data_IF_325421542105
#
_entry.id   IF_325421542105
#
_cell.length_a   1.000
_cell.length_b   1.000
_cell.length_c   1.000
_cell.angle_alpha   90.00
_cell.angle_beta   90.00
_cell.angle_gamma   90.00
#
_symmetry.space_group_name_H-M   'P 1'
#
loop_
_entity.id
_entity.type
_entity.pdbx_description
1 polymer ?
#
# COMPACT_ATOMS: atom_id res chain seq x y z
N UNK A 1 -5.90 1.44 -8.21
CA UNK A 1 -4.54 1.63 -9.00
C UNK A 1 -4.60 2.26 -10.75
N UNK A 2 -4.74 1.09 -11.26
CA UNK A 2 -4.73 1.13 -12.79
C UNK A 2 -5.41 2.07 -13.09
N UNK A 3 -5.36 3.35 -14.41
CA UNK A 3 -6.26 3.95 -14.81
C UNK A 3 -6.06 5.32 -13.91
N UNK A 4 -5.81 5.61 -12.80
CA UNK A 4 -5.58 6.83 -11.86
C UNK A 4 -4.83 7.77 -12.57
N UNK A 5 -5.14 9.24 -12.88
CA UNK A 5 -6.27 9.72 -12.12
C UNK A 5 -7.53 9.60 -12.85
N UNK A 6 -7.25 9.46 -14.38
CA UNK A 6 -8.53 9.63 -15.56
C UNK A 6 -9.51 8.65 -14.87
N UNK A 7 -9.53 7.19 -14.61
CA UNK A 7 -10.40 6.46 -13.98
C UNK A 7 -11.36 6.90 -12.95
N UNK A 8 -10.57 7.79 -11.85
CA UNK A 8 -11.53 8.74 -11.16
C UNK A 8 -11.90 9.87 -11.37
N UNK A 9 -11.56 10.33 -12.55
CA UNK A 9 -11.85 11.26 -13.34
C UNK A 9 -13.43 11.31 -13.88
N UNK A 10 -13.20 9.87 -14.22
CA UNK A 10 -14.81 9.40 -15.36
C UNK A 10 -15.73 8.52 -14.27
N UNK A 11 -15.35 8.23 -12.86
CA UNK A 11 -16.05 7.42 -12.20
C UNK A 11 -15.97 6.12 -13.08
N UNK A 12 -14.77 5.23 -13.53
CA UNK A 12 -14.74 3.91 -13.86
C UNK A 12 -14.51 2.95 -12.58
N UNK A 13 -14.99 2.13 -12.59
CA UNK A 13 -14.81 0.81 -11.67
C UNK A 13 -13.70 0.31 -11.83
N UNK A 14 -12.24 0.60 -12.83
CA UNK A 14 -11.68 0.59 -13.07
C UNK A 14 -11.46 -1.47 -13.11
N UNK A 15 -10.85 -2.51 -12.66
CA UNK A 15 -10.81 -3.79 -12.26
C UNK A 15 -11.55 -4.39 -11.58
N UNK A 16 -12.07 -3.97 -11.02
CA UNK A 16 -13.48 -4.44 -9.84
C UNK A 16 -14.21 -5.76 -10.48
N UNK A 17 -14.39 -7.12 -10.10
CA UNK A 17 -15.08 -7.64 -10.16
C UNK A 17 -16.28 -7.86 -10.02
N UNK A 18 -17.73 -7.75 -10.68
CA UNK A 18 -18.72 -7.43 -10.43
C UNK A 18 -19.39 -8.16 -9.23
N UNK A 19 -19.25 -9.43 -9.46
CA UNK A 19 -19.36 -10.59 -8.57
C UNK A 19 -18.92 -10.69 -7.55
N UNK A 20 -17.94 -9.62 -6.95
CA UNK A 20 -17.31 -9.76 -5.19
C UNK A 20 -18.01 -8.76 -4.38
N UNK A 21 -19.13 -7.98 -5.13
CA UNK A 21 -19.55 -6.35 -4.58
C UNK A 21 -21.21 -6.45 -4.46
N UNK A 22 -21.73 -6.21 -3.30
CA UNK A 22 -23.27 -6.38 -3.61
C UNK A 22 -23.63 -4.84 -4.09
N UNK A 23 -22.92 -4.10 -4.14
CA UNK A 23 -22.63 -2.05 -4.20
C UNK A 23 -21.35 -2.02 -4.38
N UNK A 24 -21.66 -1.14 -5.73
CA UNK A 24 -20.03 0.01 -5.53
C UNK A 24 -20.62 1.04 -6.01
N UNK A 25 -19.39 2.03 -5.45
CA UNK A 25 -19.79 3.63 -5.66
C UNK A 25 -18.39 4.25 -5.95
N UNK A 26 -17.70 4.51 -7.53
CA UNK A 26 -16.83 4.96 -7.48
C UNK A 26 -17.26 6.55 -8.08
N UNK A 27 -16.75 7.03 -7.10
CA UNK A 27 -16.07 8.30 -6.56
C UNK A 27 -15.90 9.63 -7.90
N UNK A 28 -16.82 10.39 -8.16
CA UNK A 28 -16.01 11.18 -9.28
C UNK A 28 -15.51 12.65 -9.01
N UNK A 29 -14.09 12.31 -8.89
CA UNK A 29 -13.57 13.07 -8.36
C UNK A 29 -12.69 14.13 -9.40
N UNK A 30 -11.99 15.26 -8.89
CA UNK A 30 -11.50 16.50 -10.22
C UNK A 30 -9.83 16.13 -10.48
N UNK A 31 -9.11 15.33 -9.70
CA UNK A 31 -8.20 15.02 -9.94
C UNK A 31 -7.23 16.22 -10.43
N UNK A 32 -6.79 15.80 -11.87
CA UNK A 32 -5.88 16.69 -12.99
C UNK A 32 -6.42 18.20 -12.74
N UNK A 33 -8.02 18.38 -12.87
CA UNK A 33 -8.63 19.20 -12.64
C UNK A 33 -8.76 20.05 -11.29
N UNK A 34 -8.43 19.45 -10.34
CA UNK A 34 -8.63 20.23 -9.22
C UNK A 34 -8.29 22.06 -8.94
N UNK A 35 -9.36 22.25 -8.05
CA UNK A 35 -9.39 24.05 -8.31
C UNK A 35 -8.27 24.20 -7.04
N UNK A 36 -6.80 24.37 -7.55
CA UNK A 36 -5.64 24.49 -6.93
C UNK A 36 -4.46 24.86 -7.35
N UNK A 37 -3.20 25.29 -6.77
CA UNK A 37 -2.02 26.02 -7.21
C UNK A 37 -1.32 24.63 -7.53
N UNK A 38 -0.67 24.39 -8.95
CA UNK A 38 -0.20 23.60 -9.67
C UNK A 38 1.59 23.73 -9.53
N UNK A 39 2.03 22.61 -8.90
CA UNK A 39 3.79 23.23 -8.51
C UNK A 39 4.24 21.74 -9.82
N UNK A 40 5.11 21.78 -10.70
CA UNK A 40 5.72 20.59 -11.19
C UNK A 40 7.24 20.37 -11.16
N UNK A 41 7.50 18.85 -10.75
CA UNK A 41 8.49 19.05 -9.73
C UNK A 41 9.43 17.99 -10.83
N UNK A 42 8.71 17.32 -12.01
CA UNK A 42 9.39 16.66 -12.83
C UNK A 42 9.70 17.62 -14.17
N UNK A 43 10.69 18.31 -14.36
CA UNK A 43 11.34 19.31 -15.19
C UNK A 43 10.62 18.75 -16.49
N UNK A 44 10.08 19.50 -17.58
CA UNK A 44 9.89 19.58 -19.03
C UNK A 44 8.93 18.63 -19.19
N UNK A 45 7.86 18.06 -18.36
CA UNK A 45 6.77 17.21 -18.54
C UNK A 45 5.20 18.18 -18.16
N UNK A 46 4.90 18.25 -19.17
CA UNK A 46 3.05 19.68 -18.49
C UNK A 46 1.97 18.33 -18.26
N UNK A 47 2.79 16.92 -18.77
CA UNK A 47 1.44 15.96 -18.35
C UNK A 47 2.00 15.87 -17.38
N UNK A 48 1.17 16.23 -16.14
CA UNK A 48 1.49 15.46 -14.47
C UNK A 48 0.50 14.45 -14.01
N UNK A 49 0.28 13.82 -14.64
CA UNK A 49 -1.02 12.28 -13.77
C UNK A 49 -0.33 11.38 -13.13
N UNK A 50 1.00 11.23 -14.08
CA UNK A 50 2.09 9.98 -13.56
C UNK A 50 3.17 10.29 -13.87
N UNK A 51 3.62 11.74 -13.37
CA UNK A 51 4.70 12.52 -12.73
C UNK A 51 4.96 13.38 -11.67
N UNK A 52 5.97 13.97 -10.97
CA UNK A 52 5.75 14.55 -9.61
C UNK A 52 5.45 15.77 -10.42
N UNK A 53 4.45 16.12 -9.47
CA UNK A 53 4.09 17.52 -9.26
C UNK A 53 2.83 17.43 -7.74
N UNK A 54 2.78 18.82 -7.44
CA UNK A 54 2.08 18.79 -6.24
C UNK A 54 0.71 19.77 -6.79
N UNK A 55 -0.56 19.74 -6.42
CA UNK A 55 -1.74 20.64 -6.83
C UNK A 55 -2.03 20.92 -4.72
N UNK A 56 -1.52 22.42 -4.68
CA UNK A 56 -2.41 22.65 -3.65
C UNK A 56 -3.86 22.69 -3.40
N UNK A 57 -4.77 22.57 -2.69
CA UNK A 57 -6.16 22.85 -2.63
C UNK A 57 -6.19 23.74 -1.17
N UNK A 58 -7.02 25.03 -1.86
CA UNK A 58 -7.71 26.25 -1.02
C UNK A 58 -8.12 25.46 0.03
N UNK A 59 -8.32 25.84 1.39
CA UNK A 59 -9.06 24.88 2.22
C UNK A 59 -11.09 25.35 1.59
N UNK A 60 -11.70 26.01 1.15
CA UNK A 60 -12.49 26.38 0.97
C UNK A 60 -13.05 25.12 -0.39
N UNK A 61 -12.10 24.21 -0.98
CA UNK A 61 -12.04 23.32 -1.93
C UNK A 61 -11.94 21.93 -1.54
N UNK A 62 -11.33 21.48 0.06
CA UNK A 62 -11.09 20.51 0.56
C UNK A 62 -12.47 19.63 0.26
N UNK A 63 -13.50 19.52 0.24
CA UNK A 63 -14.87 19.03 0.26
C UNK A 63 -15.18 18.53 -1.27
N UNK A 64 -14.41 18.93 -2.07
CA UNK A 64 -14.62 18.65 -3.47
C UNK A 64 -13.40 17.13 -4.33
N UNK A 65 -12.61 17.24 -3.33
CA UNK A 65 -11.14 15.94 -3.21
C UNK A 65 -12.16 14.44 -3.11
N UNK A 66 -11.15 13.40 -3.99
CA UNK A 66 -11.88 12.13 -3.97
C UNK A 66 -11.86 11.74 -2.86
N UNK A 67 -10.89 11.70 -1.95
CA UNK A 67 -10.89 10.92 -0.60
C UNK A 67 -11.66 11.46 0.54
N UNK A 68 -11.65 12.64 0.45
CA UNK A 68 -13.11 13.58 1.08
C UNK A 68 -14.11 13.16 0.69
N UNK A 69 -14.57 12.75 -0.22
CA UNK A 69 -16.21 12.78 -1.48
C UNK A 69 -15.66 10.73 -1.10
N UNK A 70 -14.59 9.78 -1.17
CA UNK A 70 -15.02 8.84 -0.87
C UNK A 70 -15.50 8.17 0.13
N UNK A 71 -14.23 8.88 1.76
CA UNK A 71 -14.75 8.88 2.55
C UNK A 71 -16.38 9.19 3.60
N UNK A 72 -16.59 10.53 2.96
CA UNK A 72 -18.12 10.78 3.05
C UNK A 72 -19.51 10.01 2.55
N UNK A 73 -19.20 9.14 1.33
CA UNK A 73 -19.91 8.09 1.04
C UNK A 73 -19.86 6.63 2.02
N UNK A 74 -18.62 6.02 2.44
CA UNK A 74 -18.87 5.77 3.40
C UNK A 74 -19.07 5.68 4.51
N UNK A 75 -19.23 7.16 5.28
CA UNK A 75 -19.57 7.93 6.47
C UNK A 75 -21.11 6.83 6.39
N UNK A 76 -21.96 7.84 5.29
CA UNK A 76 -22.99 7.38 4.77
C UNK A 76 -23.63 6.49 4.99
N UNK A 77 -22.91 5.16 4.33
CA UNK A 77 -23.33 3.83 4.12
C UNK A 77 -23.49 3.35 5.78
N UNK A 78 -22.50 3.69 6.42
CA UNK A 78 -22.38 3.04 7.56
C UNK A 78 -23.76 3.67 8.17
N UNK A 79 -23.88 5.28 8.45
CA UNK A 79 -24.77 5.69 9.01
C UNK A 79 -26.46 5.15 8.32
N UNK A 80 -26.15 4.51 7.44
CA UNK A 80 -27.76 4.08 6.63
C UNK A 80 -27.78 2.77 7.76
N UNK A 81 -26.10 1.91 7.22
CA UNK A 81 -26.65 0.68 8.26
C UNK A 81 -27.08 0.69 9.83
N UNK A 82 -26.32 1.39 10.07
CA UNK A 82 -27.15 2.01 11.63
C UNK A 82 -28.13 2.54 12.07
N UNK A 83 -28.59 3.62 11.11
CA UNK A 83 -29.68 4.60 11.47
C UNK A 83 -30.96 3.47 11.58
N UNK A 84 -31.89 4.22 12.16
CA UNK A 84 -33.36 3.30 12.41
C UNK A 84 -34.43 4.23 10.83
N UNK A 85 -34.76 3.67 9.64
CA UNK A 85 -35.47 3.73 8.96
C UNK A 85 -36.74 4.89 9.64
N UNK A 86 -36.66 6.05 9.14
CA UNK A 86 -37.92 6.92 9.55
C UNK A 86 -39.28 6.20 9.66
N UNK A 87 -40.21 6.55 10.71
CA UNK A 87 -41.44 5.69 10.93
C UNK A 87 -42.48 5.68 10.29
N UNK A 88 -42.21 7.13 9.07
CA UNK A 88 -43.16 7.47 7.96
C UNK A 88 -42.51 6.57 6.46
N UNK A 89 -41.26 5.80 6.49
CA UNK A 89 -40.74 5.56 5.27
C UNK A 89 -41.24 3.73 4.31
N UNK A 90 -41.83 3.80 3.63
CA UNK A 90 -41.88 2.48 2.89
C UNK A 90 -40.53 1.92 2.17
N UNK A 91 -39.32 2.65 3.09
CA UNK A 91 -37.84 1.64 2.93
C UNK A 91 -37.63 0.80 4.18
N UNK A 92 -37.60 -0.59 3.77
CA UNK A 92 -37.01 -1.53 4.80
C UNK A 92 -35.52 -1.80 4.74
N UNK A 93 -34.81 -2.61 6.05
CA UNK A 93 -33.90 -2.92 6.08
C UNK A 93 -33.70 -4.37 5.28
N UNK A 94 -33.18 -3.91 4.41
CA UNK A 94 -32.54 -6.16 4.14
C UNK A 94 -31.45 -6.48 4.84
N UNK A 95 -31.92 -7.28 5.51
CA UNK A 95 -30.70 -7.75 6.42
C UNK A 95 -30.63 -6.73 7.83
N UNK A 96 -31.78 -6.25 8.86
CA UNK A 96 -31.50 -5.97 10.06
C UNK A 96 -29.96 -6.26 10.98
N UNK A 97 -29.80 -7.69 11.06
CA UNK A 97 -29.28 -8.08 11.49
C UNK A 97 -27.62 -8.85 10.94
N UNK A 98 -27.31 -8.55 9.31
CA UNK A 98 -26.75 -9.19 8.75
C UNK A 98 -25.40 -8.58 9.01
N UNK A 99 -24.22 -9.69 8.63
CA UNK A 99 -22.72 -8.46 8.74
C UNK A 99 -22.49 -7.37 7.62
N UNK A 100 -21.52 -6.88 7.97
CA UNK A 100 -21.27 -5.58 6.50
C UNK A 100 -19.83 -6.43 6.05
N UNK A 101 -19.14 -5.75 4.59
CA UNK A 101 -17.87 -5.87 4.22
C UNK A 101 -17.76 -4.38 3.55
N UNK A 102 -17.04 -3.59 3.96
CA UNK A 102 -17.04 -2.07 3.52
C UNK A 102 -15.48 -1.92 3.36
N UNK A 103 -15.16 -1.88 1.43
CA UNK A 103 -13.96 -1.80 1.48
C UNK A 103 -13.93 0.18 0.80
N UNK A 104 -12.81 0.75 1.30
CA UNK A 104 -12.84 2.27 0.87
C UNK A 104 -11.46 2.03 0.88
N UNK A 105 -11.42 2.92 -0.94
CA UNK A 105 -10.30 3.08 -1.50
C UNK A 105 -10.03 5.05 -1.54
N UNK A 106 -8.56 4.70 -0.65
CA UNK A 106 -8.34 6.43 -0.75
C UNK A 106 -7.19 6.12 -1.50
N UNK A 107 -7.06 7.39 -2.50
CA UNK A 107 -6.23 7.66 -3.93
C UNK A 107 -4.89 8.00 -2.89
N UNK A 108 -4.63 9.25 -2.38
CA UNK A 108 -3.72 9.76 -1.45
C UNK A 108 -2.52 8.02 -0.95
N UNK A 109 -1.31 8.59 -1.03
CA UNK A 109 -0.62 9.31 -1.77
C UNK A 109 -0.14 9.30 -3.29
N UNK A 110 -0.75 8.68 -3.57
CA UNK A 110 -0.41 8.40 -5.07
C UNK A 110 -0.48 9.79 -6.06
N UNK A 111 0.26 9.86 -6.98
CA UNK A 111 0.54 11.30 -7.97
C UNK A 111 -0.45 11.24 -9.02
N UNK A 112 -0.96 12.39 -9.35
CA UNK A 112 -0.13 13.97 -8.81
C UNK A 112 -0.71 13.60 -7.09
N UNK A 113 0.51 15.00 -6.56
CA UNK A 113 0.37 14.91 -4.89
C UNK A 113 -0.08 16.02 -4.94
N UNK A 114 -1.77 15.15 -4.90
CA UNK A 114 -3.25 16.37 -4.25
C UNK A 114 -3.25 16.61 -2.97
N UNK A 115 -2.91 17.40 -1.93
CA UNK A 115 -3.36 17.74 -0.89
C UNK A 115 -3.93 19.31 -0.53
N UNK A 116 -4.99 19.43 0.84
CA UNK A 116 -5.19 20.86 0.91
C UNK A 116 -4.18 21.44 1.61
N UNK A 117 -3.99 23.09 1.48
CA UNK A 117 -2.77 23.86 1.80
C UNK A 117 -2.53 23.74 3.14
N UNK A 118 -3.24 23.60 4.21
CA UNK A 118 -2.64 23.05 5.63
C UNK A 118 -2.01 21.77 5.82
N UNK A 119 -1.82 21.08 5.24
CA UNK A 119 -1.46 19.81 5.44
C UNK A 119 0.14 20.40 4.65
N UNK A 120 0.30 20.87 3.73
CA UNK A 120 1.28 20.89 2.79
C UNK A 120 1.84 22.00 4.00
N UNK A 121 1.19 22.89 4.70
CA UNK A 121 2.39 24.04 5.78
C UNK A 121 2.69 23.35 7.23
N UNK A 122 2.51 22.00 7.11
CA UNK A 122 3.10 21.15 8.19
C UNK A 122 4.73 21.07 7.88
N UNK A 123 5.15 20.36 6.55
CA UNK A 123 6.53 20.67 6.04
C UNK A 123 7.12 21.31 5.47
N UNK A 124 8.26 21.85 6.05
CA UNK A 124 9.39 22.31 5.43
C UNK A 124 9.94 21.93 4.21
N UNK A 125 9.36 22.19 3.04
CA UNK A 125 10.28 21.05 1.98
C UNK A 125 12.09 21.92 1.87
N UNK A 126 12.34 23.00 2.45
CA UNK A 126 14.14 22.78 2.32
C UNK A 126 14.43 22.26 3.19
N UNK A 127 13.85 21.32 4.18
CA UNK A 127 14.27 20.95 5.43
C UNK A 127 14.44 19.43 4.90
N UNK A 128 13.36 19.31 4.04
CA UNK A 128 13.37 17.35 3.92
C UNK A 128 14.05 16.53 3.84
N UNK A 129 14.54 15.59 4.79
CA UNK A 129 15.54 14.88 4.57
C UNK A 129 15.74 14.09 3.86
N UNK A 130 16.05 13.87 2.83
CA UNK A 130 16.07 12.93 1.53
C UNK A 130 17.14 11.84 1.60
N UNK A 131 16.91 10.62 1.47
CA UNK A 131 17.58 9.37 1.66
C UNK A 131 19.64 9.65 1.57
N UNK A 132 20.18 9.13 2.37
CA UNK A 132 21.42 9.37 1.97
C UNK A 132 21.32 7.70 1.08
N UNK A 133 22.13 7.63 0.08
CA UNK A 133 22.42 6.98 -1.07
C UNK A 133 24.21 6.82 -1.12
N UNK A 134 24.41 5.83 -1.04
CA UNK A 134 26.13 5.42 -1.02
C UNK A 134 26.72 5.64 -2.48
N UNK A 135 27.65 5.94 -2.79
CA UNK A 135 28.32 6.33 -4.28
C UNK A 135 28.27 5.27 -4.68
N UNK A 136 27.83 4.73 -6.09
CA UNK A 136 28.02 3.43 -6.54
C UNK A 136 27.26 2.78 -6.19
N UNK A 137 25.63 2.97 -5.28
CA UNK A 137 24.76 2.23 -4.90
C UNK A 137 24.52 0.97 -6.11
N UNK A 138 24.15 1.61 -7.34
CA UNK A 138 23.60 0.80 -8.14
C UNK A 138 24.19 -0.18 -8.91
N UNK A 139 26.05 0.51 -8.93
CA UNK A 139 26.88 -0.26 -9.62
C UNK A 139 26.72 -1.80 -10.10
N UNK A 140 26.62 -2.45 -8.78
CA UNK A 140 26.52 -4.20 -8.69
C UNK A 140 24.92 -4.74 -8.91
N UNK A 141 24.13 -4.25 -9.22
CA UNK A 141 22.91 -4.88 -9.23
C UNK A 141 22.49 -4.76 -10.91
N UNK A 142 20.90 -5.51 -11.17
CA UNK A 142 21.19 -5.80 -12.66
C UNK A 142 20.72 -4.38 -13.45
N UNK A 143 20.83 -4.32 -14.29
CA UNK A 143 20.17 -3.14 -15.22
C UNK A 143 18.87 -3.11 -14.70
N UNK A 144 17.86 -3.94 -14.85
CA UNK A 144 15.87 -4.33 -14.48
C UNK A 144 15.63 -3.65 -13.65
N UNK A 145 16.76 -3.60 -12.59
CA UNK A 145 16.13 -3.24 -11.26
C UNK A 145 16.54 -2.00 -10.43
N UNK A 146 16.79 -1.15 -11.74
CA UNK A 146 17.27 0.27 -12.12
C UNK A 146 16.13 1.20 -12.52
N UNK A 147 14.97 0.53 -13.00
CA UNK A 147 14.15 1.22 -13.58
C UNK A 147 13.12 2.46 -13.23
N UNK A 148 13.14 2.58 -11.97
CA UNK A 148 13.01 4.43 -11.46
C UNK A 148 13.98 5.28 -11.22
N UNK A 149 15.19 4.85 -11.69
CA UNK A 149 16.15 6.13 -11.46
C UNK A 149 16.10 7.30 -11.74
N UNK A 150 15.97 8.52 -11.20
CA UNK A 150 15.90 9.70 -11.17
C UNK A 150 16.90 10.36 -12.07
N UNK A 151 18.05 10.02 -12.59
CA UNK A 151 18.34 10.36 -13.44
C UNK A 151 18.51 10.27 -14.65
N UNK A 152 17.16 9.40 -15.05
CA UNK A 152 17.11 8.95 -16.58
C UNK A 152 15.41 8.76 -16.78
N UNK A 153 14.34 9.03 -15.44
CA UNK A 153 13.01 9.13 -15.26
C UNK A 153 12.50 10.79 -15.34
N UNK A 154 13.04 10.91 -13.95
CA UNK A 154 12.09 12.18 -13.96
C UNK A 154 13.13 13.81 -13.67
N UNK A 155 14.31 13.47 -13.71
CA UNK A 155 15.25 14.21 -13.65
C UNK A 155 15.24 15.44 -12.70
N UNK A 156 14.89 14.88 -11.23
CA UNK A 156 14.40 16.04 -10.40
C UNK A 156 15.39 16.81 -9.53
N UNK A 157 15.78 17.97 -10.25
CA UNK A 157 16.93 18.21 -9.15
C UNK A 157 16.82 18.20 -7.60
N UNK A 158 17.67 18.48 -6.48
CA UNK A 158 17.61 18.45 -4.85
C UNK A 158 16.08 18.97 -4.22
N UNK A 159 16.37 20.17 -5.07
CA UNK A 159 14.76 21.12 -4.63
C UNK A 159 13.58 20.18 -5.09
N UNK A 160 13.42 20.28 -6.12
CA UNK A 160 12.10 18.90 -6.61
C UNK A 160 11.96 17.66 -5.75
N UNK A 161 13.28 17.23 -5.61
CA UNK A 161 13.36 16.14 -4.51
C UNK A 161 12.53 16.45 -3.43
N UNK A 162 13.57 17.41 -2.92
CA UNK A 162 12.82 17.60 -1.53
C UNK A 162 10.94 18.33 -1.09
N UNK A 163 10.93 19.04 -2.69
CA UNK A 163 9.28 19.64 -3.05
C UNK A 163 8.29 18.35 -2.91
N UNK A 164 8.63 16.99 -3.98
CA UNK A 164 8.07 16.01 -3.79
C UNK A 164 8.08 15.34 -2.47
N UNK A 165 9.31 14.78 -1.81
CA UNK A 165 8.95 14.14 -0.76
C UNK A 165 7.97 15.45 0.41
N UNK A 166 8.16 16.17 0.36
CA UNK A 166 7.00 16.89 0.86
C UNK A 166 5.68 16.91 0.81
N UNK A 167 5.32 17.25 -0.19
CA UNK A 167 4.36 16.90 -1.13
C UNK A 167 3.33 15.56 -1.11
N UNK A 168 4.60 14.48 -0.75
CA UNK A 168 4.36 13.19 -0.49
C UNK A 168 3.47 13.05 1.16
N UNK A 169 4.37 13.72 1.93
CA UNK A 169 3.77 13.57 3.30
C UNK A 169 2.42 14.33 3.70
N UNK A 170 2.31 15.59 2.81
CA UNK A 170 0.88 16.30 3.13
C UNK A 170 -0.24 15.56 2.76
N UNK A 171 0.37 14.83 1.41
CA UNK A 171 -0.83 13.87 0.83
C UNK A 171 -1.02 12.94 2.03
N UNK A 172 -0.15 11.80 3.11
CA UNK A 172 -0.19 10.95 3.22
C UNK A 172 -0.87 11.44 5.34
N UNK A 173 -0.63 13.02 5.42
CA UNK A 173 -1.45 13.61 6.48
C UNK A 173 -2.71 13.79 5.84
N UNK A 174 -2.92 14.11 4.65
CA UNK A 174 -4.64 14.36 4.08
C UNK A 174 -5.17 12.81 4.23
N UNK A 175 -4.43 12.10 3.93
CA UNK A 175 -5.11 10.49 4.19
C UNK A 175 -5.37 10.12 5.38
N UNK A 176 -4.41 10.08 6.27
CA UNK A 176 -4.86 9.66 7.89
C UNK A 176 -5.84 10.75 8.46
N UNK A 177 -6.16 12.34 8.00
CA UNK A 177 -7.17 12.38 8.64
C UNK A 177 -8.91 12.42 7.71
N UNK A 178 -8.68 11.41 6.86
CA UNK A 178 -9.69 10.91 6.22
C UNK A 178 -10.10 9.29 6.84
N UNK A 179 -9.17 8.97 6.88
CA UNK A 179 -9.06 7.43 8.12
C UNK A 179 -9.62 8.22 9.53
N UNK A 180 -8.88 8.71 10.31
CA UNK A 180 -9.83 9.19 11.42
C UNK A 180 -11.14 9.43 11.73
N UNK A 181 -11.47 10.23 10.11
CA UNK A 181 -12.87 10.28 10.30
C UNK A 181 -13.98 9.08 9.42
N UNK A 182 -13.26 7.97 9.37
CA UNK A 182 -14.05 6.93 9.42
C UNK A 182 -13.86 6.15 10.56
N UNK A 183 -13.17 5.97 11.34
CA UNK A 183 -12.71 5.62 12.42
C UNK A 183 -14.12 6.22 13.71
N UNK A 184 -14.06 7.49 13.32
CA UNK A 184 -14.66 8.50 14.47
C UNK A 184 -16.40 7.92 14.27
N UNK A 185 -16.89 8.13 12.97
CA UNK A 185 -17.76 7.74 12.86
C UNK A 185 -18.05 6.15 13.22
N UNK A 186 -17.47 5.13 13.08
CA UNK A 186 -17.44 3.45 13.67
C UNK A 186 -17.56 3.81 15.28
N UNK A 187 -16.87 4.64 15.74
CA UNK A 187 -17.39 4.87 17.15
C UNK A 187 -18.49 5.66 17.49
N UNK A 188 -18.99 6.77 16.72
CA UNK A 188 -20.16 7.70 16.82
C UNK A 188 -21.45 6.68 16.43
N UNK A 189 -21.17 5.66 15.86
CA UNK A 189 -22.49 4.51 15.30
C UNK A 189 -22.53 3.35 16.52
N UNK A 190 -21.30 3.43 17.54
CA UNK A 190 -21.38 2.16 18.21
C UNK A 190 -21.22 1.13 17.25
N UNK A 191 -20.67 1.00 16.13
CA UNK A 191 -20.28 -0.27 15.02
C UNK A 191 -18.75 -0.96 15.53
N UNK A 192 -18.12 0.34 16.39
CA UNK A 192 -16.27 -0.18 16.36
C UNK A 192 -16.49 -1.44 17.46
N UNK A 193 -17.42 -1.54 18.61
CA UNK A 193 -17.54 -3.17 18.87
C UNK A 193 -17.48 -4.34 18.32
N UNK A 194 -17.86 -4.40 17.28
CA UNK A 194 -17.91 -5.44 16.37
C UNK A 194 -17.41 -5.44 15.07
N UNK A 195 -16.82 -4.42 14.56
CA UNK A 195 -16.07 -4.65 13.17
C UNK A 195 -14.43 -5.05 13.28
N UNK A 196 -13.96 -5.75 11.78
CA UNK A 196 -13.00 -5.70 12.30
C UNK A 196 -12.34 -4.34 11.41
N UNK A 197 -11.29 -3.70 11.83
CA UNK A 197 -10.58 -2.86 10.75
C UNK A 197 -9.25 -3.15 10.17
N UNK A 198 -8.99 -2.90 8.79
CA UNK A 198 -8.06 -3.38 8.51
C UNK A 198 -7.10 -2.04 7.56
N UNK A 199 -6.71 -1.79 7.85
CA UNK A 199 -5.63 -0.33 6.66
C UNK A 199 -4.34 -1.68 6.26
N UNK A 200 -4.11 -1.08 4.92
CA UNK A 200 -3.33 -2.31 4.53
C UNK A 200 -2.90 -0.69 3.43
N UNK A 201 -1.69 -0.57 2.34
CA UNK A 201 -1.52 -0.49 0.58
C UNK A 201 -1.20 -1.14 -0.63
N UNK A 202 -1.37 -0.81 -1.09
CA UNK A 202 -1.18 -1.86 -2.37
C UNK A 202 0.14 -2.38 -2.31
N UNK A 203 0.75 -1.27 -2.56
CA UNK A 203 2.68 -1.42 -2.75
C UNK A 203 3.42 0.04 -1.92
N UNK A 204 4.58 -0.33 -1.87
CA UNK A 204 4.74 1.04 -0.92
C UNK A 204 5.84 1.98 -2.28
N UNK A 205 6.58 2.65 -1.68
CA UNK A 205 6.99 4.22 -3.06
C UNK A 205 8.46 4.12 -2.49
N UNK A 206 9.32 4.12 -3.23
CA UNK A 206 10.68 4.87 -3.36
C UNK A 206 10.39 6.17 -3.21
N UNK A 207 11.20 6.66 -2.36
CA UNK A 207 11.13 7.99 -2.25
C UNK A 207 12.89 8.97 -2.45
N UNK A 208 13.41 8.56 -3.05
CA UNK A 208 14.63 8.66 -3.29
C UNK A 208 16.46 7.42 -3.04
N UNK A 209 15.71 7.08 -2.37
CA UNK A 209 16.13 5.59 -2.14
C UNK A 209 17.01 4.90 -3.15
N UNK A 210 17.97 4.25 -3.60
CA UNK A 210 18.76 3.97 -4.85
C UNK A 210 18.61 4.79 -5.73
N UNK A 211 18.51 6.37 -5.47
CA UNK A 211 18.09 7.30 -6.48
C UNK A 211 17.20 7.38 -7.13
N UNK A 212 16.10 6.15 -6.89
CA UNK A 212 15.17 5.88 -7.13
C UNK A 212 13.51 6.06 -6.94
N UNK A 213 12.40 6.51 -7.51
CA UNK A 213 11.30 6.84 -7.21
C UNK A 213 9.85 6.13 -7.80
N UNK A 214 8.85 6.44 -6.69
CA UNK A 214 8.20 5.69 -7.43
C UNK A 214 8.05 4.07 -6.92
N UNK A 215 7.31 2.66 -7.79
CA UNK A 215 7.13 1.75 -7.37
C UNK A 215 7.70 0.73 -8.75
N UNK A 216 7.83 -0.50 -8.55
CA UNK A 216 8.36 -1.34 -9.51
C UNK A 216 9.97 -1.75 -9.43
N UNK A 217 10.40 -1.61 -8.38
CA UNK A 217 11.76 -2.31 -7.98
C UNK A 217 10.97 -3.16 -6.89
N UNK A 218 12.10 -4.27 -6.73
CA UNK A 218 11.88 -5.55 -5.51
C UNK A 218 12.48 -5.04 -4.37
N UNK A 219 13.25 -3.83 -4.01
CA UNK A 219 13.52 -3.41 -2.66
C UNK A 219 12.52 -3.44 -1.29
N UNK A 220 12.53 -3.22 -0.02
CA UNK A 220 11.71 -3.00 0.65
C UNK A 220 10.96 -1.94 0.44
N UNK A 221 11.19 -0.78 0.53
CA UNK A 221 11.03 0.64 -0.02
C UNK A 221 9.38 0.25 -0.80
N UNK A 222 9.72 -0.39 -2.19
CA UNK A 222 8.74 -0.52 -2.80
C UNK A 222 7.77 -2.13 -2.41
N UNK A 223 8.03 -3.00 -1.85
CA UNK A 223 7.09 -4.10 -1.76
C UNK A 223 6.92 -4.22 -0.08
N UNK A 224 7.56 -3.80 0.99
CA UNK A 224 6.75 -3.42 2.35
C UNK A 224 5.52 -2.40 2.79
N UNK A 225 4.78 -3.09 2.64
CA UNK A 225 3.26 -1.99 3.06
C UNK A 225 3.07 -1.77 4.80
N UNK A 226 2.24 -0.62 4.87
CA UNK A 226 1.78 -0.61 6.05
C UNK A 226 0.40 -1.74 6.23
N UNK A 227 0.84 -2.45 7.00
CA UNK A 227 -0.45 -3.05 7.71
C UNK A 227 -0.91 -3.18 9.16
N UNK A 228 -2.07 -2.73 9.43
CA UNK A 228 -3.00 -2.54 10.77
C UNK A 228 -4.13 -3.27 10.85
N UNK A 229 -4.09 -4.42 11.66
CA UNK A 229 -5.17 -4.98 11.67
C UNK A 229 -5.91 -5.17 13.30
N UNK A 230 -7.21 -4.59 13.06
CA UNK A 230 -7.49 -3.99 14.61
C UNK A 230 -8.69 -4.71 14.77
N UNK A 231 -8.94 -5.95 15.43
CA UNK A 231 -10.20 -6.86 15.75
C UNK A 231 -10.62 -6.81 16.83
N UNK A 232 -12.32 -7.19 17.30
CA UNK A 232 -12.87 -6.66 18.73
C UNK A 232 -12.50 -7.51 19.65
N UNK A 233 -12.25 -8.88 19.39
CA UNK A 233 -11.48 -10.33 20.24
C UNK A 233 -10.61 -10.19 20.21
N UNK A 234 -9.49 -9.79 19.62
CA UNK A 234 -7.78 -9.28 19.94
C UNK A 234 -7.29 -8.24 20.89
N UNK A 235 -7.70 -8.43 22.03
CA UNK A 235 -7.68 -7.28 23.09
C UNK A 235 -6.52 -7.43 23.86
N UNK A 236 -5.87 -8.85 23.86
CA UNK A 236 -5.07 -8.84 24.11
C UNK A 236 -2.69 -8.37 23.90
N UNK A 237 -3.62 -8.54 22.08
CA UNK A 237 -2.50 -8.22 21.07
C UNK A 237 -2.26 -6.71 21.04
N UNK A 238 -3.47 -5.57 21.15
CA UNK A 238 -3.70 -4.27 21.15
C UNK A 238 -2.56 -3.19 21.27
N UNK A 239 -2.15 -3.00 20.21
CA UNK A 239 -0.70 -2.11 20.18
C UNK A 239 0.12 -2.47 20.43
N UNK A 240 0.57 -4.01 20.06
CA UNK A 240 1.68 -4.46 19.97
C UNK A 240 1.65 -4.92 18.71
N UNK A 241 3.41 -5.00 18.24
CA UNK A 241 3.91 -5.57 16.94
C UNK A 241 4.26 -6.55 16.66
N UNK A 242 3.90 -7.64 15.67
CA UNK A 242 4.22 -8.42 14.86
C UNK A 242 5.41 -8.20 13.82
N UNK A 243 6.22 -9.00 14.23
CA UNK A 243 7.61 -9.09 13.08
C UNK A 243 7.89 -10.11 12.23
N UNK A 244 7.14 -10.93 12.56
CA UNK A 244 6.67 -12.17 11.18
C UNK A 244 6.61 -11.41 9.62
N UNK A 245 7.50 -12.14 9.14
CA UNK A 245 7.06 -12.01 7.28
C UNK A 245 5.66 -12.59 6.94
N UNK A 246 4.78 -11.71 6.39
CA UNK A 246 3.65 -11.97 6.05
C UNK A 246 2.89 -11.45 4.65
N UNK A 247 2.30 -11.91 3.44
CA UNK A 247 1.51 -11.75 2.51
C UNK A 247 0.32 -10.90 2.85
N UNK A 248 0.81 -9.78 1.29
CA UNK A 248 -1.18 -9.32 1.52
C UNK A 248 -1.76 -10.21 1.37
N UNK A 249 -1.61 -11.61 0.50
CA UNK A 249 -2.70 -12.60 0.48
C UNK A 249 -2.89 -13.62 1.30
N UNK A 250 -2.43 -13.36 2.46
CA UNK A 250 -2.52 -13.58 3.69
C UNK A 250 -4.02 -12.71 4.36
N UNK A 251 -4.20 -12.08 4.17
CA UNK A 251 -5.74 -10.60 4.27
C UNK A 251 -6.60 -11.92 3.93
N UNK A 252 -6.80 -12.59 3.13
CA UNK A 252 -8.44 -13.33 2.71
C UNK A 252 -8.10 -14.71 3.59
N UNK A 253 -7.73 -15.46 3.42
CA UNK A 253 -7.81 -16.32 4.94
C UNK A 253 -8.11 -15.70 6.35
N UNK A 254 -7.31 -14.73 6.30
CA UNK A 254 -7.07 -13.93 7.56
C UNK A 254 -8.78 -13.33 8.12
N UNK A 255 -9.63 -12.76 7.34
CA UNK A 255 -10.22 -12.24 7.15
C UNK A 255 -12.04 -13.50 7.40
N UNK A 256 -11.85 -14.50 6.97
CA UNK A 256 -12.54 -15.49 7.03
C UNK A 256 -12.47 -16.17 8.01
N UNK A 257 -11.32 -16.53 8.54
CA UNK A 257 -11.12 -17.09 9.72
C UNK A 257 -11.49 -16.05 11.42
N UNK A 258 -10.74 -14.94 11.34
CA UNK A 258 -11.80 -13.63 11.96
C UNK A 258 -13.17 -13.90 11.96
N UNK A 259 -13.95 -13.95 10.65
CA UNK A 259 -15.45 -13.88 10.80
C UNK A 259 -15.52 -15.29 11.38
N UNK A 260 -15.02 -16.68 11.42
CA UNK A 260 -15.64 -18.05 11.72
C UNK A 260 -16.24 -18.45 10.92
N UNK A 261 -15.20 -18.19 9.60
CA UNK A 261 -15.83 -18.42 8.24
C UNK A 261 -14.59 -19.57 7.83
N UNK A 262 -13.35 -20.31 8.29
CA UNK A 262 -12.23 -20.69 7.97
C UNK A 262 -12.90 -22.10 7.52
N UNK A 263 -13.78 -22.80 7.70
CA UNK A 263 -14.22 -23.92 7.23
C UNK A 263 -14.53 -23.81 5.91
N UNK A 264 -15.01 -22.46 5.03
CA UNK A 264 -15.55 -22.05 3.87
C UNK A 264 -14.16 -21.61 3.21
N UNK A 265 -13.04 -21.90 3.42
CA UNK A 265 -11.77 -21.01 2.80
C UNK A 265 -11.78 -21.80 1.62
N UNK A 266 -11.29 -21.66 0.16
CA UNK A 266 -11.00 -22.54 -0.84
C UNK A 266 -9.72 -23.21 -0.59
N UNK A 267 -9.65 -24.51 -0.91
CA UNK A 267 -8.51 -25.05 -0.61
C UNK A 267 -7.62 -24.37 -1.64
N UNK A 268 -7.45 -23.45 -2.48
CA UNK A 268 -6.60 -22.82 -3.78
C UNK A 268 -6.32 -21.59 -3.37
N UNK A 269 -6.17 -21.51 -1.53
CA UNK A 269 -5.83 -20.38 -1.12
C UNK A 269 -4.08 -20.64 -1.20
N UNK A 270 -3.28 -19.11 -1.35
CA UNK A 270 -1.79 -19.69 -1.29
C UNK A 270 -1.51 -18.96 -0.06
N UNK A 271 -2.29 -17.67 0.40
CA UNK A 271 -1.96 -17.55 1.95
C UNK A 271 -2.59 -18.26 3.12
N UNK A 272 -1.91 -17.75 4.16
CA UNK A 272 -2.07 -18.47 5.22
C UNK A 272 -3.10 -16.89 6.43
N UNK A 273 -3.75 -17.97 7.21
CA UNK A 273 -4.51 -16.98 8.35
C UNK A 273 -3.11 -16.32 9.30
N UNK A 274 -3.69 -15.02 9.45
CA UNK A 274 -2.74 -14.27 10.63
C UNK A 274 -2.92 -14.10 11.76
N UNK A 275 -4.56 -15.04 11.73
CA UNK A 275 -4.74 -15.39 13.60
C UNK A 275 -3.47 -15.49 14.43
N UNK A 276 -2.92 -16.32 14.50
CA UNK A 276 -1.80 -17.06 15.08
C UNK A 276 -0.71 -15.55 15.59
N UNK A 277 -0.81 -15.18 14.58
CA UNK A 277 0.66 -13.94 14.85
C UNK A 277 -0.23 -12.63 15.81
N UNK A 278 -2.06 -12.37 15.63
CA UNK A 278 -2.81 -11.22 16.11
C UNK A 278 -3.11 -12.12 17.25
N UNK A 279 -3.31 -13.35 17.98
CA UNK A 279 -2.98 -13.48 18.90
C UNK A 279 -1.83 -14.01 19.92
N UNK A 280 -0.60 -14.16 19.72
CA UNK A 280 0.55 -13.80 19.91
C UNK A 280 1.76 -13.46 19.02
N UNK A 281 1.81 -12.19 18.96
CA UNK A 281 2.71 -11.20 17.86
C UNK A 281 4.35 -11.29 18.32
N UNK A 282 4.54 -11.80 19.45
CA UNK A 282 5.64 -12.23 19.98
C UNK A 282 6.23 -13.61 19.90
N UNK A 283 5.67 -14.34 18.64
CA UNK A 283 5.72 -15.96 18.33
C UNK A 283 7.30 -16.08 17.99
N UNK A 284 7.75 -17.48 18.29
CA UNK A 284 9.04 -17.46 17.91
C UNK A 284 9.07 -18.64 16.47
N UNK A 285 7.98 -19.06 16.61
CA UNK A 285 7.72 -20.29 15.58
C UNK A 285 7.27 -19.82 14.29
N UNK A 286 7.39 -18.26 13.93
CA UNK A 286 6.77 -18.23 12.77
C UNK A 286 7.46 -18.18 11.80
N UNK A 287 7.63 -19.23 11.05
CA UNK A 287 8.53 -19.56 9.93
C UNK A 287 7.53 -19.21 8.36
N UNK A 288 7.83 -18.25 7.89
CA UNK A 288 7.20 -17.56 6.39
C UNK A 288 8.08 -16.79 5.52
N UNK A 289 7.86 -17.05 4.54
CA UNK A 289 8.16 -16.00 3.38
C UNK A 289 7.32 -15.13 2.71
N UNK A 290 7.83 -13.86 2.18
CA UNK A 290 7.38 -12.74 1.14
C UNK A 290 7.88 -13.36 -0.40
N UNK A 291 6.88 -13.28 -1.17
CA UNK A 291 7.45 -13.94 -2.72
C UNK A 291 6.62 -12.66 -3.42
N UNK A 292 7.68 -11.82 -4.29
CA UNK A 292 7.31 -10.99 -4.96
C UNK A 292 7.39 -10.87 -6.27
N UNK A 293 6.40 -10.51 -7.29
CA UNK A 293 6.76 -10.43 -8.97
C UNK A 293 6.54 -8.83 -9.42
N UNK A 294 7.61 -8.91 -10.24
CA UNK A 294 7.01 -7.64 -10.91
C UNK A 294 6.65 -7.74 -12.63
N UNK A 295 5.96 -6.75 -13.24
CA UNK A 295 5.98 -6.99 -14.74
C UNK A 295 7.56 -6.81 -15.50
N UNK A 296 8.39 -6.48 -14.76
CA UNK A 296 9.71 -6.85 -15.43
C UNK A 296 9.92 -8.09 -15.18
N UNK A 297 9.41 -9.30 -15.09
CA UNK A 297 9.73 -10.65 -14.85
C UNK A 297 11.12 -10.97 -13.50
N UNK A 298 11.13 -9.47 -12.08
CA UNK A 298 11.58 -9.93 -11.85
C UNK A 298 11.25 -10.58 -10.90
N UNK A 299 11.68 -11.47 -9.33
CA UNK A 299 11.01 -12.00 -8.68
C UNK A 299 11.64 -12.11 -7.21
N UNK A 300 11.74 -11.89 -6.29
CA UNK A 300 11.88 -11.39 -4.72
C UNK A 300 11.47 -12.83 -4.00
N UNK A 301 12.16 -13.02 -3.31
CA UNK A 301 11.61 -13.76 -1.82
C UNK A 301 12.55 -12.99 -0.75
N UNK A 302 11.75 -13.19 0.32
CA UNK A 302 11.77 -12.49 1.78
C UNK A 302 11.85 -13.25 2.30
N UNK A 303 13.20 -13.98 3.63
CA UNK A 303 12.88 -15.10 4.47
C UNK A 303 14.07 -14.79 5.45
N UNK A 304 13.58 -14.61 6.72
CA UNK A 304 14.30 -13.49 7.44
C UNK A 304 14.69 -12.58 7.50
N UNK A 305 16.26 -12.48 7.67
CA UNK A 305 17.02 -11.10 7.08
C UNK A 305 17.52 -11.32 6.27
N UNK A 306 16.90 -12.13 5.29
CA UNK A 306 17.42 -12.43 3.89
C UNK A 306 16.41 -12.14 2.55
N UNK A 307 16.86 -11.07 1.67
CA UNK A 307 16.09 -11.03 0.54
C UNK A 307 17.11 -11.53 -0.40
N UNK A 308 16.18 -12.02 -1.36
CA UNK A 308 16.89 -12.92 -2.58
C UNK A 308 16.40 -12.30 -3.93
N UNK A 309 16.78 -11.59 -5.01
CA UNK A 309 16.00 -11.51 -6.16
C UNK A 309 16.76 -11.65 -7.64
N UNK A 310 15.49 -11.97 -8.62
CA UNK A 310 16.35 -12.45 -9.68
C UNK A 310 15.94 -12.16 -10.76
N UNK A 311 16.02 -11.37 -12.05
CA UNK A 311 15.95 -10.68 -13.06
C UNK A 311 15.91 -11.60 -14.12
N UNK A 312 15.56 -13.04 -14.05
CA UNK A 312 16.04 -13.67 -15.34
C UNK A 312 17.84 -14.24 -15.59
N UNK A 313 18.20 -13.65 -16.57
CA UNK A 313 19.29 -14.02 -17.18
C UNK A 313 19.97 -12.62 -16.86
N UNK A 314 19.24 -11.43 -16.46
CA UNK A 314 20.22 -10.04 -16.20
C UNK A 314 20.77 -9.84 -14.98
N UNK A 315 20.67 -10.94 -14.18
CA UNK A 315 21.08 -11.03 -12.56
C UNK A 315 20.33 -11.26 -11.74
N UNK A 316 21.01 -11.09 -10.46
CA UNK A 316 20.49 -11.75 -9.08
C UNK A 316 20.72 -10.77 -7.80
N UNK A 317 20.23 -10.27 -6.98
CA UNK A 317 20.86 -9.58 -5.80
C UNK A 317 20.25 -10.50 -5.01
N UNK A 318 21.08 -10.50 -3.61
CA UNK A 318 21.14 -10.59 -2.08
C UNK A 318 21.43 -9.76 -1.01
N UNK A 319 20.66 -9.76 -0.10
CA UNK A 319 20.65 -8.74 0.48
C UNK A 319 20.41 -9.42 2.47
N UNK A 320 21.26 -8.36 3.21
CA UNK A 320 20.55 -9.08 4.73
C UNK A 320 20.39 -7.77 5.35
N UNK A 321 19.56 -8.18 5.79
CA UNK A 321 18.81 -6.72 6.73
C UNK A 321 19.31 -6.67 7.89
N UNK A 322 19.78 -7.18 8.83
CA UNK A 322 20.16 -7.30 9.91
C UNK A 322 21.51 -6.49 9.82
N UNK A 323 22.41 -6.60 8.78
CA UNK A 323 23.84 -5.72 8.32
C UNK A 323 23.15 -4.98 7.81
N UNK A 324 22.18 -4.40 6.54
CA UNK A 324 22.29 -3.68 5.47
C UNK A 324 20.87 -3.33 5.08
N UNK A 325 20.06 -3.24 6.06
CA UNK A 325 18.44 -2.66 6.07
C UNK A 325 18.49 -1.95 4.85
N UNK A 326 18.81 -1.46 4.33
CA UNK A 326 19.10 -0.26 2.93
C UNK A 326 19.17 -1.06 1.53
N UNK A 327 19.60 -2.49 1.79
CA UNK A 327 19.73 -2.69 0.99
C UNK A 327 20.75 -2.39 -0.18
N UNK A 328 22.09 -1.95 -0.10
CA UNK A 328 22.77 -1.19 -0.44
C UNK A 328 23.99 -2.09 -1.20
N UNK A 329 24.17 -2.99 -0.73
CA UNK A 329 25.50 -4.12 -1.10
C UNK A 329 24.85 -5.38 -1.59
N UNK A 330 25.04 -5.67 -2.90
CA UNK A 330 24.47 -6.52 -3.08
C UNK A 330 25.41 -8.15 -3.44
N UNK A 331 25.15 -8.91 -1.96
CA UNK A 331 26.40 -10.30 -1.45
C UNK A 331 25.61 -11.25 -2.50
N UNK A 332 25.08 -11.17 -3.75
CA UNK A 332 24.88 -12.95 -5.01
C UNK A 332 26.50 -13.36 -5.12
N UNK A 333 27.36 -12.26 -5.16
CA UNK A 333 28.40 -12.25 -5.80
C UNK A 333 29.80 -13.05 -4.76
N UNK A 334 29.48 -12.73 -3.73
CA UNK A 334 30.21 -13.12 -2.37
C UNK A 334 30.19 -14.26 -1.98
N UNK A 335 31.57 -15.59 -1.97
CA UNK A 335 31.16 -16.65 -1.47
C UNK A 335 31.34 -17.20 -0.20
N UNK A 336 31.06 -16.35 0.64
CA UNK A 336 30.98 -16.18 1.74
C UNK A 336 29.36 -16.91 2.14
N UNK A 337 28.74 -15.99 1.20
CA UNK A 337 26.99 -16.60 1.06
C UNK A 337 26.53 -17.37 0.39
N UNK A 338 27.13 -18.58 -0.73
CA UNK A 338 26.76 -19.12 -2.05
C UNK A 338 25.88 -20.27 -1.01
N UNK A 339 25.71 -20.46 0.66
CA UNK A 339 25.14 -21.52 1.13
C UNK A 339 23.83 -20.73 0.98
N UNK A 340 23.52 -19.09 1.34
CA UNK A 340 22.52 -19.01 1.54
C UNK A 340 21.86 -18.60 0.20
N UNK A 341 22.35 -17.98 -0.64
CA UNK A 341 22.07 -17.75 -2.00
C UNK A 341 21.52 -18.99 -2.65
N UNK A 342 21.97 -20.38 -2.70
CA UNK A 342 21.11 -21.92 -3.22
C UNK A 342 20.23 -22.12 -2.59
N UNK A 343 20.15 -21.82 -1.25
CA UNK A 343 18.69 -22.00 -0.48
C UNK A 343 17.70 -21.26 -0.57
N UNK A 344 18.41 -19.72 -0.79
CA UNK A 344 16.72 -19.03 -1.21
C UNK A 344 16.55 -19.11 -3.01
N UNK A 345 17.30 -19.84 -4.18
CA UNK A 345 17.29 -19.62 -5.17
C UNK A 345 15.87 -20.76 -5.58
N UNK A 346 16.13 -22.12 -4.53
CA UNK A 346 15.28 -23.80 -4.74
C UNK A 346 14.30 -23.11 -3.53
N UNK A 347 14.21 -22.49 -2.44
CA UNK A 347 12.73 -21.66 -1.85
C UNK A 347 11.54 -21.12 -3.04
N UNK A 348 12.62 -19.82 -3.88
CA UNK A 348 12.13 -19.26 -4.66
C UNK A 348 11.35 -19.98 -6.09
N UNK A 349 12.11 -21.07 -6.54
CA UNK A 349 11.54 -21.81 -7.09
C UNK A 349 10.37 -22.77 -7.00
N UNK A 350 10.32 -23.25 -5.40
CA UNK A 350 9.36 -23.84 -4.77
C UNK A 350 7.84 -23.08 -4.68
N UNK A 351 8.22 -22.06 -4.09
CA UNK A 351 7.16 -20.78 -4.58
C UNK A 351 6.93 -20.40 -5.54
N UNK A 352 7.56 -20.55 -6.69
CA UNK A 352 6.80 -19.95 -8.14
C UNK A 352 5.97 -21.02 -8.58
N UNK A 353 6.51 -22.18 -8.33
CA UNK A 353 6.04 -23.63 -8.83
C UNK A 353 4.64 -23.85 -8.22
N UNK A 354 4.42 -23.25 -6.82
CA UNK A 354 3.48 -23.45 -6.48
C UNK A 354 2.37 -22.64 -6.76
N UNK A 355 2.67 -21.27 -7.15
CA UNK A 355 1.85 -19.85 -7.39
C UNK A 355 1.72 -20.65 -8.50
N UNK A 356 2.41 -21.16 -9.73
CA UNK A 356 1.66 -21.98 -10.71
C UNK A 356 0.87 -22.84 -10.95
N UNK A 357 0.61 -23.73 -9.66
CA UNK A 357 -0.28 -24.81 -9.25
C UNK A 357 0.53 -25.92 -10.07
N UNK A 358 2.02 -26.49 -10.12
CA UNK A 358 3.34 -26.90 -10.48
C UNK A 358 3.54 -27.81 -9.60
N UNK A 359 3.02 -28.23 -8.82
CA UNK A 359 3.68 -28.60 -7.53
C UNK A 359 3.29 -30.28 -7.53
#
# INVERSE_FOLDING_TARGET
HMGVPGGIEAGEPGGDDPDCWDWTWNVIGPELYSPGTLELYTPNRAHFGSNFAAMRIPEDRVSTQTDVMATTQAIAILENRAGTPPEQSNRTKSKPDGPFFLAVGLVRPHVPLIAPQHCFDLYDAAAMPLPEVPEGDLDDIPPPARLMDNAKRYHMDEANQRNALAAYFACVTFMDEQVGRLLDALDRLDLRKDTIVIFLSDHGWNLGQHHCWQKLSLWEDSTRVPLIISAPEMKGSAGKTARGIVETVDLYPTVVDLCGLAAEAPATLQGISLRPLLENPERSDWEHTAYTVTHQKGESIRRGPWRYSIWGQAGEELYNHDSDPGEFTNLAQNPEYTSVLESLRTELDRKRRHSLGKD
#
